data_IF_915345958926
#
_entry.id   IF_915345958926
#
_cell.length_a   1.000
_cell.length_b   1.000
_cell.length_c   1.000
_cell.angle_alpha   90.00
_cell.angle_beta   90.00
_cell.angle_gamma   90.00
#
_symmetry.space_group_name_H-M   'P 1'
#
loop_
_entity.id
_entity.type
_entity.pdbx_description
1 polymer ?
#
# COMPACT_ATOMS: atom_id res chain seq x y z
N UNK A 1 -15.48 -14.98 17.46
CA UNK A 1 -14.35 -15.78 16.26
C UNK A 1 -13.61 -15.16 16.01
N UNK A 2 -12.38 -14.68 16.40
CA UNK A 2 -11.02 -13.86 14.87
C UNK A 2 -10.84 -14.88 14.13
N UNK A 3 -11.56 -14.36 12.84
CA UNK A 3 -11.21 -15.33 11.43
C UNK A 3 -9.83 -14.42 11.32
N UNK A 4 -9.07 -15.65 10.93
CA UNK A 4 -7.64 -14.86 10.70
C UNK A 4 -7.88 -14.81 9.50
N UNK A 5 -7.78 -13.18 8.43
CA UNK A 5 -7.81 -13.23 7.43
C UNK A 5 -6.37 -13.26 6.71
N UNK A 6 -6.45 -14.34 6.55
CA UNK A 6 -5.22 -15.29 5.02
C UNK A 6 -5.41 -13.91 3.82
N UNK A 7 -4.43 -13.16 4.20
CA UNK A 7 -4.11 -12.01 2.77
C UNK A 7 -3.14 -12.96 1.68
N UNK A 8 -3.78 -13.31 0.53
CA UNK A 8 -3.23 -13.83 -0.17
C UNK A 8 -1.84 -13.16 -0.70
N UNK A 9 -0.43 -13.34 -1.05
CA UNK A 9 0.23 -12.70 -0.75
C UNK A 9 0.52 -13.48 -2.47
N UNK A 10 -0.06 -12.66 -3.88
CA UNK A 10 0.11 -13.58 -4.99
C UNK A 10 1.58 -13.53 -5.24
N UNK A 11 2.71 -14.48 -5.92
CA UNK A 11 4.09 -14.13 -6.32
C UNK A 11 3.91 -14.53 -7.70
N UNK A 12 3.82 -13.92 -8.95
CA UNK A 12 4.50 -14.11 -10.37
C UNK A 12 5.79 -14.48 -10.26
N UNK A 13 6.17 -15.83 -10.69
CA UNK A 13 7.56 -16.05 -10.62
C UNK A 13 7.83 -15.69 -12.35
N UNK A 14 9.48 -15.33 -12.65
CA UNK A 14 9.78 -15.04 -13.94
C UNK A 14 11.41 -15.58 -13.26
N UNK A 15 11.87 -15.86 -14.80
CA UNK A 15 13.43 -16.35 -15.05
C UNK A 15 14.05 -15.39 -14.30
N UNK A 16 15.12 -15.24 -13.02
CA UNK A 16 15.66 -14.65 -12.28
C UNK A 16 14.87 -13.52 -11.40
N UNK A 17 13.76 -13.79 -11.24
CA UNK A 17 13.13 -12.57 -10.04
C UNK A 17 11.64 -13.48 -9.91
N UNK A 18 10.91 -12.32 -9.76
CA UNK A 18 9.69 -12.55 -9.27
C UNK A 18 8.82 -10.74 -9.22
N UNK A 19 7.78 -11.16 -9.06
CA UNK A 19 6.49 -10.04 -8.68
C UNK A 19 5.87 -10.10 -7.53
N UNK A 20 5.96 -9.58 -6.45
CA UNK A 20 5.01 -9.76 -5.44
C UNK A 20 3.69 -8.46 -5.60
N UNK A 21 2.62 -9.64 -5.22
CA UNK A 21 1.67 -8.52 -5.39
C UNK A 21 0.80 -8.11 -3.84
N UNK A 22 0.53 -7.24 -3.66
CA UNK A 22 -0.01 -6.58 -2.57
C UNK A 22 -1.26 -6.59 -2.42
N UNK A 23 -2.55 -6.90 -2.26
CA UNK A 23 -4.04 -6.30 -2.70
C UNK A 23 -3.94 -5.27 -1.14
N UNK A 24 -5.24 -4.52 -1.23
CA UNK A 24 -5.73 -3.87 -0.25
C UNK A 24 -6.79 -3.71 -1.10
N UNK A 25 -7.91 -3.85 -0.25
CA UNK A 25 -9.56 -3.50 -0.45
C UNK A 25 -9.94 -2.04 0.17
N UNK A 26 -10.11 -0.86 -0.03
CA UNK A 26 -10.06 0.22 0.87
C UNK A 26 -11.78 0.80 0.18
N UNK A 27 -12.58 1.43 0.91
CA UNK A 27 -13.76 1.55 0.86
C UNK A 27 -13.64 3.50 0.74
N UNK A 28 -14.31 4.12 -0.32
CA UNK A 28 -14.17 5.60 -0.61
C UNK A 28 -15.24 6.06 -1.04
N UNK A 29 -15.92 6.62 -0.31
CA UNK A 29 -17.15 7.73 -0.38
C UNK A 29 -18.29 7.16 -1.48
N UNK A 30 -18.71 5.56 -0.99
CA UNK A 30 -19.20 4.64 -1.48
C UNK A 30 -18.94 4.08 -2.45
N UNK A 31 -17.40 4.28 -3.01
CA UNK A 31 -16.65 3.44 -3.82
C UNK A 31 -15.77 2.33 -3.33
N UNK A 32 -15.62 1.22 -3.73
CA UNK A 32 -14.94 0.29 -3.50
C UNK A 32 -13.90 0.23 -4.45
N UNK A 33 -12.57 0.44 -4.06
CA UNK A 33 -11.15 0.64 -4.60
C UNK A 33 -10.49 -0.87 -4.11
N UNK A 34 -10.08 -1.50 -5.26
CA UNK A 34 -8.78 -2.46 -5.30
C UNK A 34 -7.52 -2.02 -5.44
N UNK A 35 -6.61 -1.13 -4.32
CA UNK A 35 -5.09 -1.04 -4.46
C UNK A 35 -4.48 -2.26 -5.01
N UNK A 36 -3.37 -2.37 -5.89
CA UNK A 36 -2.54 -3.50 -5.60
C UNK A 36 -0.97 -2.58 -5.75
N UNK A 37 -0.57 -3.00 -5.02
CA UNK A 37 0.84 -3.10 -4.47
C UNK A 37 2.26 -3.66 -5.20
N UNK A 38 2.50 -3.53 -6.11
CA UNK A 38 3.77 -4.78 -7.28
C UNK A 38 5.04 -4.25 -6.64
N UNK A 39 5.57 -5.39 -5.86
CA UNK A 39 7.05 -4.88 -5.87
C UNK A 39 8.11 -5.89 -6.37
N UNK A 40 8.90 -5.17 -7.39
CA UNK A 40 9.69 -6.08 -8.44
C UNK A 40 10.87 -6.60 -7.94
N UNK A 41 11.01 -8.03 -7.40
CA UNK A 41 12.87 -8.36 -7.24
C UNK A 41 13.79 -9.32 -7.95
N UNK A 42 14.78 -9.33 -8.12
CA UNK A 42 15.36 -9.91 -8.56
C UNK A 42 16.20 -10.92 -7.49
N UNK A 43 16.05 -12.46 -7.77
CA UNK A 43 16.53 -13.05 -6.84
C UNK A 43 18.38 -13.24 -6.47
N UNK A 44 18.39 -12.97 -5.22
CA UNK A 44 19.98 -13.05 -4.57
C UNK A 44 20.57 -14.43 -4.57
N UNK A 45 21.52 -14.30 -5.30
CA UNK A 45 21.52 -15.83 -5.25
C UNK A 45 23.04 -15.95 -4.07
N UNK A 46 23.62 -15.24 -3.49
CA UNK A 46 24.51 -15.18 -2.64
C UNK A 46 23.58 -15.18 -0.87
N UNK A 47 22.31 -15.26 -1.11
CA UNK A 47 21.85 -15.53 -0.05
C UNK A 47 20.37 -16.11 0.18
N UNK A 48 19.86 -17.14 0.77
CA UNK A 48 19.35 -18.34 0.26
C UNK A 48 17.77 -17.66 0.88
N UNK A 49 17.34 -17.21 -0.41
CA UNK A 49 15.41 -17.25 0.13
C UNK A 49 15.95 -15.68 -0.29
N UNK A 50 17.07 -14.74 -0.33
CA UNK A 50 16.91 -13.18 -0.61
C UNK A 50 16.71 -12.75 -1.84
N UNK A 51 15.65 -11.71 -1.76
CA UNK A 51 15.23 -10.95 -2.92
C UNK A 51 15.69 -10.33 -3.04
N UNK A 52 16.31 -9.41 -3.95
CA UNK A 52 16.76 -7.39 -4.14
C UNK A 52 15.32 -6.79 -4.70
N UNK A 53 14.99 -5.81 -4.16
CA UNK A 53 13.74 -4.89 -4.79
C UNK A 53 14.60 -4.51 -6.02
N UNK A 54 14.12 -4.08 -6.97
CA UNK A 54 14.47 -3.36 -8.08
C UNK A 54 13.17 -2.21 -8.70
N UNK A 55 12.03 -2.64 -8.19
CA UNK A 55 11.34 -1.69 -8.40
C UNK A 55 10.13 -1.74 -7.90
N UNK A 56 8.67 -0.93 -7.77
CA UNK A 56 7.46 -0.63 -7.36
C UNK A 56 6.79 -0.13 -8.20
N UNK A 57 5.21 -0.76 -8.27
CA UNK A 57 4.68 -0.37 -9.40
C UNK A 57 3.11 -0.22 -8.23
N UNK A 58 2.05 1.02 -8.46
CA UNK A 58 1.30 0.83 -7.91
C UNK A 58 0.18 0.63 -9.11
N UNK A 59 -1.11 -0.03 -8.57
CA UNK A 59 -2.43 0.18 -9.88
C UNK A 59 -3.97 0.17 -8.58
N UNK A 60 -4.61 1.12 -9.12
CA UNK A 60 -5.60 1.09 -8.28
C UNK A 60 -7.10 1.09 -8.97
N UNK A 61 -7.92 0.20 -8.99
CA UNK A 61 -9.12 -0.24 -9.58
C UNK A 61 -10.43 0.04 -8.99
N UNK A 62 -11.26 1.10 -9.29
CA UNK A 62 -12.49 0.90 -8.86
C UNK A 62 -13.47 -0.15 -9.33
N UNK A 63 -14.34 -0.36 -8.25
CA UNK A 63 -15.34 -1.41 -8.67
C UNK A 63 -16.63 -0.82 -9.55
N UNK A 64 -17.39 -1.58 -10.72
CA UNK A 64 -18.06 -0.99 -11.32
C UNK A 64 -18.94 -2.12 -11.22
N UNK A 65 -20.10 -1.99 -9.95
CA UNK A 65 -20.80 -2.88 -9.64
C UNK A 65 -22.02 -3.46 -10.83
N UNK A 66 -22.48 -2.46 -11.91
CA UNK A 66 -23.52 -2.61 -13.03
C UNK A 66 -22.71 -4.07 -14.18
N UNK A 67 -21.56 -3.65 -14.22
CA UNK A 67 -20.75 -4.39 -15.27
C UNK A 67 -19.88 -5.59 -14.28
N UNK A 68 -19.88 -5.83 -13.20
CA UNK A 68 -19.61 -6.57 -11.92
C UNK A 68 -17.86 -6.42 -12.61
N UNK A 69 -17.19 -5.84 -12.99
CA UNK A 69 -15.75 -5.65 -13.10
C UNK A 69 -14.88 -4.92 -12.25
N UNK A 70 -13.68 -4.52 -12.33
CA UNK A 70 -12.79 -3.38 -11.71
C UNK A 70 -12.45 -2.46 -12.98
N UNK A 71 -12.44 -1.30 -13.08
CA UNK A 71 -11.50 -0.75 -13.62
C UNK A 71 -10.69 0.00 -13.33
N UNK A 72 -9.63 0.35 -14.29
CA UNK A 72 -8.31 0.85 -13.48
C UNK A 72 -8.53 2.45 -13.54
N UNK A 73 -8.14 2.74 -12.57
CA UNK A 73 -8.36 5.35 -12.48
C UNK A 73 -7.12 5.25 -12.14
N UNK A 74 -6.50 6.59 -12.42
CA UNK A 74 -5.54 7.22 -12.29
C UNK A 74 -5.43 8.44 -11.15
N UNK A 75 -6.88 8.30 -10.86
CA UNK A 75 -7.47 9.17 -9.69
C UNK A 75 -8.00 9.34 -8.55
N UNK A 76 -8.27 8.69 -7.39
CA UNK A 76 -8.85 8.47 -6.41
C UNK A 76 -9.93 9.83 -6.02
N UNK A 77 -9.22 11.45 -6.39
CA UNK A 77 -9.90 12.24 -6.45
C UNK A 77 -9.02 13.49 -5.08
N UNK A 78 -9.17 14.63 -5.28
CA UNK A 78 -7.95 15.83 -5.03
C UNK A 78 -8.12 16.03 -3.32
N UNK A 79 -9.50 15.60 -2.90
CA UNK A 79 -10.03 15.57 -1.38
C UNK A 79 -9.82 14.26 -0.54
N UNK A 80 -9.14 13.17 -1.33
CA UNK A 80 -9.06 12.02 -0.63
C UNK A 80 -7.78 11.67 -0.54
N UNK A 81 -7.54 10.77 0.76
CA UNK A 81 -6.39 9.60 1.18
C UNK A 81 -6.40 8.66 1.21
N UNK A 82 -5.90 7.28 0.63
CA UNK A 82 -5.92 6.16 1.37
C UNK A 82 -4.62 5.90 2.17
N UNK A 83 -5.20 5.13 3.71
CA UNK A 83 -3.83 4.64 4.39
C UNK A 83 -4.07 3.20 3.80
N UNK A 84 -2.96 2.58 3.47
CA UNK A 84 -3.27 0.89 3.53
C UNK A 84 -2.28 0.15 4.56
N UNK A 85 -2.30 -1.06 4.55
CA UNK A 85 -1.64 -2.28 5.16
C UNK A 85 -2.18 -3.27 5.51
N UNK A 86 -1.59 -4.53 5.82
CA UNK A 86 -2.30 -5.50 5.68
C UNK A 86 -3.17 -5.71 7.03
N UNK A 87 -3.23 -4.80 7.66
CA UNK A 87 -4.07 -4.64 9.14
C UNK A 87 -5.18 -3.27 8.72
N UNK A 88 -4.94 -2.34 8.26
CA UNK A 88 -5.66 -1.10 7.72
C UNK A 88 -5.85 -1.37 5.85
N UNK A 89 -7.29 -0.66 6.16
CA UNK A 89 -7.78 0.04 4.55
C UNK A 89 -8.53 1.18 4.75
N UNK A 90 -8.08 2.32 4.84
CA UNK A 90 -8.95 3.03 5.22
C UNK A 90 -8.83 4.76 4.13
N UNK A 91 -9.96 5.34 3.76
CA UNK A 91 -10.41 6.42 3.16
C UNK A 91 -10.39 7.88 4.33
N UNK A 92 -9.73 8.78 3.97
CA UNK A 92 -10.06 10.00 4.83
C UNK A 92 -10.19 11.29 3.55
N UNK A 93 -10.92 11.97 4.22
CA UNK A 93 -10.77 13.50 3.74
C UNK A 93 -9.98 14.34 4.04
N UNK A 94 -8.83 14.66 3.06
CA UNK A 94 -7.86 15.38 3.00
C UNK A 94 -7.74 17.08 3.82
N UNK A 95 -8.93 17.78 3.44
CA UNK A 95 -10.17 18.74 3.81
C UNK A 95 -9.70 18.77 5.49
N UNK A 96 -9.81 17.68 6.09
CA UNK A 96 -9.98 17.55 7.72
C UNK A 96 -8.15 17.33 8.38
N UNK A 97 -7.63 17.09 7.60
CA UNK A 97 -5.82 16.68 7.40
C UNK A 97 -4.82 17.50 7.58
N UNK A 98 -4.58 18.27 6.72
CA UNK A 98 -3.86 19.00 5.79
C UNK A 98 -2.43 18.23 5.20
N UNK A 99 -3.87 17.06 4.66
CA UNK A 99 -2.75 15.48 3.96
C UNK A 99 -2.28 15.95 2.17
N UNK A 100 -1.38 15.13 1.66
CA UNK A 100 -1.95 15.74 0.15
C UNK A 100 -2.91 14.59 -0.14
N UNK A 101 -3.70 15.08 -0.82
CA UNK A 101 -5.19 14.58 -1.75
C UNK A 101 -4.13 13.95 -2.97
N UNK A 102 -4.99 13.08 -3.24
CA UNK A 102 -5.12 11.77 -4.09
C UNK A 102 -3.11 10.82 -4.28
N UNK A 103 -3.61 10.57 -3.07
CA UNK A 103 -2.50 9.89 -2.69
C UNK A 103 -2.85 9.12 -1.74
N UNK A 104 -1.92 7.81 -2.07
CA UNK A 104 -2.08 6.35 -1.09
C UNK A 104 -0.78 6.73 0.13
N UNK A 105 -0.90 6.12 1.41
CA UNK A 105 -0.41 6.25 2.67
C UNK A 105 -0.10 4.33 2.68
N UNK A 106 1.08 3.85 2.19
CA UNK A 106 1.34 3.08 3.07
C UNK A 106 2.43 2.63 4.15
N UNK A 107 1.55 2.15 5.10
CA UNK A 107 1.86 1.99 6.78
C UNK A 107 2.98 0.80 7.20
N UNK A 108 4.11 1.00 7.21
CA UNK A 108 4.78 0.07 7.60
C UNK A 108 4.00 -1.43 8.72
N UNK A 109 3.96 -1.95 8.62
CA UNK A 109 3.17 -3.22 9.36
C UNK A 109 3.96 -4.35 9.33
N UNK A 110 5.45 -4.32 8.89
CA UNK A 110 6.10 -5.33 8.67
C UNK A 110 5.77 -6.31 7.78
N UNK A 111 4.87 -6.29 6.80
CA UNK A 111 4.59 -7.44 5.60
C UNK A 111 5.76 -7.46 4.80
N UNK A 112 6.63 -6.50 4.55
CA UNK A 112 7.52 -6.14 3.52
C UNK A 112 9.03 -5.84 4.17
N UNK A 113 9.05 -6.36 4.82
CA UNK A 113 10.66 -5.68 5.82
C UNK A 113 11.95 -6.55 4.82
N UNK A 114 11.98 -7.33 4.02
CA UNK A 114 12.72 -7.78 2.83
C UNK A 114 12.78 -7.05 1.77
N UNK A 115 11.68 -5.53 1.96
CA UNK A 115 11.96 -4.95 0.52
C UNK A 115 12.79 -3.40 1.40
N UNK A 116 11.57 -3.57 2.73
CA UNK A 116 11.99 -2.17 3.76
C UNK A 116 13.57 -2.41 4.43
N UNK A 117 14.17 -3.42 4.22
CA UNK A 117 15.43 -3.58 5.37
C UNK A 117 16.32 -2.18 5.19
N UNK A 118 16.50 -1.50 4.68
CA UNK A 118 17.14 -0.63 4.49
C UNK A 118 16.58 0.82 4.84
N UNK A 119 15.08 0.54 4.52
CA UNK A 119 14.16 2.24 4.81
C UNK A 119 14.19 2.66 6.27
N UNK A 120 14.18 4.03 6.76
CA UNK A 120 13.98 4.35 7.84
C UNK A 120 12.52 3.42 7.86
N UNK A 121 12.12 3.61 9.58
CA UNK A 121 10.93 3.32 10.00
C UNK A 121 9.65 4.30 9.85
N UNK A 122 9.47 3.90 7.71
CA UNK A 122 8.56 5.32 7.48
C UNK A 122 7.72 4.98 7.00
N UNK A 123 6.71 5.41 6.34
CA UNK A 123 5.18 5.41 5.63
C UNK A 123 5.93 5.87 3.95
N UNK A 124 5.15 5.02 3.32
CA UNK A 124 5.36 5.28 1.49
C UNK A 124 4.42 5.65 1.82
N UNK A 125 4.59 7.17 0.42
CA UNK A 125 3.44 7.97 0.14
C UNK A 125 3.48 8.05 -1.59
N UNK A 126 2.65 7.28 -1.75
CA UNK A 126 2.51 7.37 -3.34
C UNK A 126 1.73 8.17 -4.20
N UNK A 127 2.06 9.33 -5.13
CA UNK A 127 0.97 10.41 -4.99
C UNK A 127 0.35 9.63 -6.73
N UNK A 128 -0.77 9.44 -6.75
CA UNK A 128 -1.34 9.27 -7.97
C UNK A 128 -1.32 10.01 -9.33
N UNK A 129 -1.16 11.26 -8.81
CA UNK A 129 -0.50 12.19 -10.34
C UNK A 129 0.30 11.96 -10.72
N UNK A 130 1.65 11.66 -10.54
CA UNK A 130 2.85 11.81 -11.04
C UNK A 130 3.47 10.34 -10.85
N UNK A 131 2.64 9.60 -10.00
CA UNK A 131 3.14 8.08 -9.99
C UNK A 131 4.20 7.85 -9.34
N UNK A 132 5.07 8.99 -8.48
CA UNK A 132 5.90 8.91 -7.58
C UNK A 132 6.18 8.06 -6.14
N UNK A 133 6.88 7.47 -5.75
CA UNK A 133 6.93 6.71 -4.55
C UNK A 133 7.90 7.96 -3.91
N UNK A 134 7.24 8.35 -2.33
CA UNK A 134 8.27 9.01 -1.71
C UNK A 134 8.43 8.72 0.10
N UNK A 135 9.29 8.40 1.15
CA UNK A 135 9.21 8.26 2.23
C UNK A 135 8.99 9.42 2.77
N UNK A 136 7.98 9.29 4.31
CA UNK A 136 7.97 9.97 5.21
C UNK A 136 8.16 9.50 6.70
N UNK A 137 9.26 10.36 6.91
CA UNK A 137 9.50 10.06 8.54
C UNK A 137 8.55 10.14 9.60
N UNK A 138 8.10 8.66 9.71
CA UNK A 138 7.03 9.31 11.16
C UNK A 138 7.35 9.75 11.96
N UNK A 139 7.22 10.40 12.98
CA UNK A 139 7.61 10.93 14.34
C UNK A 139 8.16 9.99 15.15
N UNK A 140 9.50 9.69 15.49
CA UNK A 140 9.80 8.71 16.25
C UNK A 140 8.82 9.23 17.77
N UNK A 141 8.29 8.97 18.50
CA UNK A 141 7.38 9.44 19.66
C UNK A 141 7.10 7.85 20.09
N UNK A 142 7.50 7.22 21.16
CA UNK A 142 7.06 6.37 21.96
C UNK A 142 5.60 6.03 22.10
N UNK A 143 5.27 5.08 21.79
CA UNK A 143 3.77 4.75 21.62
C UNK A 143 2.70 4.51 23.20
N UNK A 144 3.44 5.21 24.05
CA UNK A 144 2.88 5.32 24.61
C UNK A 144 1.84 6.23 25.50
N UNK A 145 1.62 7.49 24.60
CA UNK A 145 1.17 8.59 24.51
C UNK A 145 0.11 8.95 23.93
N UNK A 146 -0.11 8.47 22.58
CA UNK A 146 -0.80 8.20 22.02
C UNK A 146 -2.40 7.77 22.53
N UNK A 147 -2.87 8.87 22.99
CA UNK A 147 -4.61 8.33 23.34
C UNK A 147 -5.37 8.59 22.04
N UNK A 148 -6.02 7.61 22.00
CA UNK A 148 -7.07 7.46 20.79
C UNK A 148 -8.67 8.24 20.91
N UNK A 149 -7.96 8.96 19.45
CA UNK A 149 -10.11 9.95 19.84
C UNK A 149 -10.61 9.03 19.55
N UNK A 150 -11.71 8.55 20.27
CA UNK A 150 -12.99 8.20 19.88
C UNK A 150 -13.72 8.49 19.07
#
# INVERSE_FOLDING_TARGET
GLGSKVFVMDITCYEGGGTYVHPYLVESHGALLWVRRLIYGIWDNDTIGGTKPVGIELEVFQSDFQSRSWVKVSSIGDDQALFVSQSLSRSVDVSQYNLKGDSIYFLDDGSCDWFWKDAPSSCAVYDMRDGNCFFISLPTVACKDVKMLR
#
